data_IF_075443693294
#
_entry.id   IF_075443693294
#
_cell.length_a   1.000
_cell.length_b   1.000
_cell.length_c   1.000
_cell.angle_alpha   90.00
_cell.angle_beta   90.00
_cell.angle_gamma   90.00
#
_symmetry.space_group_name_H-M   'P 1'
#
loop_
_entity.id
_entity.type
_entity.pdbx_description
1 polymer ?
#
# COMPACT_ATOMS: atom_id res chain seq x y z
N UNK A 1 -6.76 6.35 -13.15
CA UNK A 1 -6.39 6.98 -12.27
C UNK A 1 -5.49 7.38 -12.01
N UNK A 2 -5.92 7.78 -10.19
CA UNK A 2 -5.16 9.02 -9.80
C UNK A 2 -3.69 8.55 -8.62
N UNK A 3 -2.66 8.88 -8.52
CA UNK A 3 -1.67 8.73 -8.57
C UNK A 3 -1.44 8.89 -6.69
N UNK A 4 -2.18 9.96 -5.88
CA UNK A 4 -1.76 10.64 -4.93
C UNK A 4 -3.69 10.48 -4.17
N UNK A 5 -3.93 10.11 -3.30
CA UNK A 5 -5.03 10.35 -2.33
C UNK A 5 -5.83 11.80 -2.07
N UNK A 6 -6.45 12.48 -2.87
CA UNK A 6 -7.06 13.99 -2.41
C UNK A 6 -7.17 14.55 -1.33
N UNK A 7 -7.30 15.54 -0.95
CA UNK A 7 -6.73 15.90 0.52
C UNK A 7 -8.30 15.99 1.57
N UNK A 8 -9.27 15.82 0.59
CA UNK A 8 -10.89 15.10 1.56
C UNK A 8 -10.85 14.19 1.43
N UNK A 9 -10.23 13.32 0.80
CA UNK A 9 -10.06 11.53 1.06
C UNK A 9 -9.35 11.48 2.60
N UNK A 10 -8.00 12.27 2.42
CA UNK A 10 -7.27 12.19 3.51
C UNK A 10 -8.00 12.47 4.86
N UNK A 11 -8.15 13.58 4.93
CA UNK A 11 -9.52 13.88 6.05
C UNK A 11 -10.64 12.94 6.00
N UNK A 12 -11.43 12.73 5.16
CA UNK A 12 -12.23 11.28 5.35
C UNK A 12 -11.65 9.86 6.45
N UNK A 13 -10.71 9.44 5.50
CA UNK A 13 -9.91 8.47 5.96
C UNK A 13 -9.02 8.76 7.64
N UNK A 14 -9.13 9.36 7.70
CA UNK A 14 -8.20 9.96 8.96
C UNK A 14 -9.55 9.73 9.85
N UNK A 15 -11.19 10.47 9.61
CA UNK A 15 -12.00 10.81 10.65
C UNK A 15 -12.97 9.26 10.71
N UNK A 16 -12.46 8.17 10.02
CA UNK A 16 -12.74 7.06 10.13
C UNK A 16 -11.97 6.82 11.13
N UNK A 17 -10.71 6.68 10.81
CA UNK A 17 -10.52 5.74 12.30
C UNK A 17 -10.11 6.93 13.67
N UNK A 18 -10.25 8.13 13.72
CA UNK A 18 -11.18 8.94 15.10
C UNK A 18 -12.20 7.77 15.75
N UNK A 19 -13.24 7.16 14.38
CA UNK A 19 -14.41 6.86 15.07
C UNK A 19 -14.29 5.34 15.53
N UNK A 20 -12.93 4.90 15.76
CA UNK A 20 -12.41 3.47 16.55
C UNK A 20 -12.03 2.53 15.19
N UNK A 21 -12.30 2.89 13.81
CA UNK A 21 -11.20 1.68 12.96
C UNK A 21 -10.39 1.71 13.14
N UNK A 22 -9.43 0.58 13.09
CA UNK A 22 -8.47 0.36 13.17
C UNK A 22 -7.31 0.14 11.82
N UNK A 23 -8.40 -0.43 11.05
CA UNK A 23 -7.56 -0.12 9.59
C UNK A 23 -8.75 0.18 8.34
N UNK A 24 -8.22 1.35 7.40
CA UNK A 24 -8.96 1.63 6.27
C UNK A 24 -8.03 1.14 5.07
N UNK A 25 -9.59 0.80 4.72
CA UNK A 25 -8.83 -0.08 3.35
C UNK A 25 -9.38 0.64 1.98
N UNK A 26 -8.53 1.57 1.06
CA UNK A 26 -9.31 2.01 0.00
C UNK A 26 -8.50 1.38 -0.95
N UNK A 27 -9.19 1.77 -2.12
CA UNK A 27 -9.23 0.60 -3.42
C UNK A 27 -10.20 1.34 -4.89
N UNK A 28 -9.88 1.21 -6.03
CA UNK A 28 -10.35 1.98 -6.86
C UNK A 28 -9.70 3.02 -7.60
N UNK A 29 -8.14 3.12 -7.72
CA UNK A 29 -7.47 3.86 -8.30
C UNK A 29 -6.65 3.34 -9.29
N UNK A 30 -6.68 1.71 -8.97
CA UNK A 30 -5.78 1.18 -10.04
C UNK A 30 -4.39 1.07 -9.75
N UNK A 31 -3.85 1.97 -8.74
CA UNK A 31 -2.08 2.30 -8.24
C UNK A 31 -2.42 2.24 -7.15
N UNK A 32 -0.96 1.26 -6.41
CA UNK A 32 -1.17 1.42 -4.93
C UNK A 32 -0.86 3.36 -4.21
N UNK A 33 -1.35 3.33 -3.33
CA UNK A 33 -1.24 4.67 -2.79
C UNK A 33 -0.24 4.11 -1.29
N UNK A 34 0.34 5.65 -0.78
CA UNK A 34 0.97 5.66 0.51
C UNK A 34 -0.36 5.02 1.76
N UNK A 35 0.78 4.69 2.10
CA UNK A 35 0.19 3.92 3.79
C UNK A 35 0.68 4.52 4.59
N UNK A 36 -0.30 5.26 5.70
CA UNK A 36 -0.26 6.41 6.39
C UNK A 36 -0.71 5.64 7.90
N UNK A 37 0.32 5.50 8.77
CA UNK A 37 -0.05 5.14 10.53
C UNK A 37 -0.54 6.63 11.11
N UNK A 38 -1.96 6.27 11.43
CA UNK A 38 -2.50 7.67 11.68
C UNK A 38 -3.25 7.19 13.14
N UNK A 39 -2.46 7.70 14.43
CA UNK A 39 -3.00 7.04 15.60
C UNK A 39 -2.71 5.84 15.97
N UNK A 40 -3.48 4.94 16.45
CA UNK A 40 -3.50 3.33 16.74
C UNK A 40 -3.82 2.77 15.08
N UNK A 41 -4.30 3.32 14.20
CA UNK A 41 -4.88 2.80 13.18
C UNK A 41 -3.92 2.84 11.76
N UNK A 42 -3.95 2.20 10.38
CA UNK A 42 -3.51 1.81 9.63
C UNK A 42 -4.54 2.50 8.41
N UNK A 43 -4.00 3.71 7.33
CA UNK A 43 -4.41 4.25 6.05
C UNK A 43 -4.10 3.70 4.76
N UNK A 44 -4.80 2.59 4.40
CA UNK A 44 -4.18 2.35 2.95
C UNK A 44 -4.95 3.06 1.92
N UNK A 45 -4.37 4.19 1.15
CA UNK A 45 -5.25 5.11 0.85
C UNK A 45 -5.65 4.22 -0.64
N UNK A 46 -4.83 3.51 -1.29
CA UNK A 46 -5.55 2.75 -2.20
C UNK A 46 -4.49 1.20 -2.66
N UNK A 47 -4.76 -0.03 -2.92
CA UNK A 47 -4.23 -0.99 -2.37
C UNK A 47 -3.63 -1.23 -3.83
N UNK A 48 -4.17 -0.52 -4.99
CA UNK A 48 -3.65 -1.35 -6.67
C UNK A 48 -4.68 -2.47 -6.90
N UNK A 49 -4.45 -2.87 -8.24
CA UNK A 49 -4.95 -4.16 -8.65
C UNK A 49 -4.43 -5.66 -7.78
N UNK A 50 -4.79 -6.29 -7.92
CA UNK A 50 -4.12 -7.65 -7.58
C UNK A 50 -4.14 -8.85 -8.30
N UNK A 51 -5.31 -8.86 -8.89
CA UNK A 51 -5.27 -10.24 -10.05
C UNK A 51 -6.45 -9.45 -11.25
N UNK A 52 -5.60 -9.30 -12.47
CA UNK A 52 -6.63 -8.33 -13.46
C UNK A 52 -6.29 -8.91 -15.12
N UNK A 53 -7.45 -8.19 -15.26
CA UNK A 53 -6.62 -7.98 -17.41
C UNK A 53 -7.04 -6.75 -18.05
N UNK A 54 -6.46 -5.96 -17.00
CA UNK A 54 -6.38 -4.48 -17.14
C UNK A 54 -5.38 -4.38 -19.00
N UNK A 55 -5.79 -3.69 -19.09
CA UNK A 55 -4.01 -2.61 -20.31
C UNK A 55 -3.60 -2.00 -19.27
N UNK A 56 -2.33 -2.31 -19.38
CA UNK A 56 -1.21 -1.73 -18.57
C UNK A 56 -0.97 -0.12 -18.87
N UNK A 57 -0.60 0.61 -18.45
CA UNK A 57 -0.54 2.02 -18.01
C UNK A 57 1.17 2.10 -18.08
N UNK A 58 2.09 2.45 -18.96
CA UNK A 58 3.46 2.26 -19.28
C UNK A 58 3.71 3.13 -17.84
N UNK A 59 3.30 4.26 -17.52
CA UNK A 59 4.02 5.17 -17.14
C UNK A 59 3.20 5.04 -15.24
N UNK A 60 1.65 4.66 -15.28
CA UNK A 60 1.69 4.51 -13.68
C UNK A 60 1.78 3.18 -13.28
N UNK A 61 2.08 2.16 -14.32
CA UNK A 61 2.13 0.91 -13.17
C UNK A 61 0.82 0.06 -12.46
N UNK A 62 0.00 0.25 -13.39
CA UNK A 62 -1.26 -0.55 -12.42
C UNK A 62 -1.07 -1.92 -12.32
N UNK A 63 -0.31 -2.66 -13.14
CA UNK A 63 0.74 -3.94 -12.96
C UNK A 63 1.18 -4.04 -11.99
N UNK A 64 1.60 -3.04 -10.75
CA UNK A 64 2.30 -2.99 -9.76
C UNK A 64 1.45 -2.87 -8.14
N UNK A 65 1.75 -4.11 -7.14
CA UNK A 65 1.30 -4.03 -6.28
C UNK A 65 1.81 -4.34 -5.09
N UNK A 66 1.02 -4.92 -3.79
CA UNK A 66 1.72 -5.59 -2.89
C UNK A 66 0.78 -6.54 -2.41
N UNK A 67 0.90 -7.57 -1.94
CA UNK A 67 0.39 -8.66 -0.72
C UNK A 67 0.53 -7.79 0.47
N UNK A 68 -0.27 -7.21 1.01
CA UNK A 68 -0.58 -6.69 2.63
C UNK A 68 -0.56 -7.18 3.46
N UNK A 69 0.47 -7.08 4.07
CA UNK A 69 -0.09 -8.36 5.67
C UNK A 69 0.18 -7.18 6.91
N UNK A 70 -0.93 -7.52 7.27
CA UNK A 70 -0.91 -7.01 8.69
C UNK A 70 -1.04 -8.17 9.82
N UNK A 71 -0.25 -7.99 10.53
CA UNK A 71 -0.16 -8.33 11.70
C UNK A 71 -0.77 -8.19 13.14
N UNK A 72 -2.32 -9.15 13.78
CA UNK A 72 -3.08 -7.85 14.24
C UNK A 72 -2.63 -9.20 16.05
N UNK A 73 -3.00 -8.70 17.18
CA UNK A 73 -2.79 -9.19 18.32
C UNK A 73 -3.71 -9.05 19.43
N UNK A 74 -3.72 -9.19 20.40
CA UNK A 74 -5.10 -8.41 21.61
C UNK A 74 -4.71 -7.47 22.07
N UNK A 75 -3.67 -6.33 21.69
CA UNK A 75 -3.30 -5.02 22.28
C UNK A 75 -3.64 -4.12 20.76
N UNK A 76 -3.64 -4.60 19.52
CA UNK A 76 -4.00 -3.85 18.33
C UNK A 76 -3.10 -4.58 17.22
N UNK A 77 -2.64 -3.61 16.14
CA UNK A 77 -1.65 -4.06 15.30
C UNK A 77 -0.39 -3.74 15.74
N UNK A 78 0.31 -4.74 14.93
CA UNK A 78 1.21 -5.15 15.49
C UNK A 78 2.86 -5.15 14.29
N UNK A 79 2.35 -5.57 13.60
CA UNK A 79 3.44 -5.05 11.98
C UNK A 79 2.67 -4.91 10.44
N UNK A 80 2.62 -4.22 9.84
CA UNK A 80 2.96 -4.17 8.35
C UNK A 80 4.16 -4.71 7.83
N UNK A 81 4.31 -5.64 7.23
CA UNK A 81 4.47 -6.07 5.60
C UNK A 81 4.11 -5.88 4.17
N UNK A 82 4.77 -5.48 3.51
CA UNK A 82 4.14 -5.33 1.73
C UNK A 82 5.63 -6.57 1.35
N UNK A 83 4.09 -7.40 0.49
CA UNK A 83 5.49 -8.19 -0.58
C UNK A 83 4.88 -7.63 -1.69
N UNK A 84 6.19 -6.49 -2.50
CA UNK A 84 5.57 -6.52 -3.43
C UNK A 84 5.22 -7.40 -5.09
N UNK A 85 4.35 -7.14 -5.67
CA UNK A 85 4.08 -8.03 -6.87
C UNK A 85 3.88 -7.67 -7.77
N UNK A 86 4.26 -8.30 -9.57
CA UNK A 86 3.54 -7.90 -11.08
C UNK A 86 2.75 -8.51 -11.02
N UNK A 87 1.58 -7.86 -11.96
CA UNK A 87 0.67 -8.43 -12.58
C UNK A 87 1.59 -8.93 -13.68
N UNK A 88 0.34 -9.67 -14.22
CA UNK A 88 0.45 -10.09 -16.02
C UNK A 88 -0.88 -10.37 -16.07
N UNK A 89 -1.24 -10.66 -17.19
CA UNK A 89 -2.92 -11.10 -17.47
C UNK A 89 -3.28 -12.29 -16.76
N UNK A 90 -3.91 -11.60 -16.25
CA UNK A 90 -5.08 -12.85 -15.11
C UNK A 90 -3.86 -13.94 -14.20
N UNK A 91 -2.79 -12.87 -14.20
CA UNK A 91 -1.47 -13.36 -13.19
C UNK A 91 -0.94 -12.69 -12.24
N UNK A 92 -0.54 -13.10 -10.98
CA UNK A 92 0.15 -12.33 -9.62
C UNK A 92 1.60 -13.12 -9.62
N UNK A 93 2.45 -12.34 -9.20
CA UNK A 93 3.90 -12.79 -9.80
C UNK A 93 4.93 -12.00 -8.35
N UNK A 94 6.09 -12.65 -7.85
CA UNK A 94 6.30 -12.09 -6.67
C UNK A 94 7.62 -10.99 -7.83
N UNK A 95 7.62 -9.78 -7.60
CA UNK A 95 8.34 -8.52 -8.26
C UNK A 95 9.83 -9.39 -7.74
N UNK A 96 10.54 -9.28 -8.63
CA UNK A 96 12.28 -9.32 -8.22
C UNK A 96 13.23 -8.25 -8.86
N UNK A 97 14.40 -8.56 -8.42
CA UNK A 97 15.52 -7.84 -9.11
C UNK A 97 15.26 -6.50 -9.13
N UNK A 98 15.52 -5.73 -10.36
CA UNK A 98 15.54 -4.31 -10.61
C UNK A 98 13.94 -3.71 -9.90
N UNK A 99 12.94 -4.10 -10.48
CA UNK A 99 11.62 -4.43 -10.43
C UNK A 99 11.36 -4.15 -9.04
N UNK A 100 11.79 -5.02 -8.37
CA UNK A 100 11.63 -5.27 -7.00
C UNK A 100 12.11 -4.40 -6.04
N UNK A 101 13.01 -3.49 -6.02
CA UNK A 101 13.37 -2.05 -5.60
C UNK A 101 12.53 -1.40 -5.96
N UNK A 102 12.21 -0.81 -7.04
CA UNK A 102 11.54 0.20 -7.83
C UNK A 102 10.22 0.11 -7.21
N UNK A 103 9.35 -0.86 -6.73
CA UNK A 103 8.23 -1.03 -6.44
C UNK A 103 8.17 -0.47 -5.07
N UNK A 104 9.37 -1.08 -4.07
CA UNK A 104 9.71 -0.72 -2.82
C UNK A 104 9.97 0.87 -2.87
N UNK A 105 10.97 1.40 -3.48
CA UNK A 105 11.53 2.46 -3.06
C UNK A 105 9.87 3.27 -3.49
N UNK A 106 9.03 3.35 -4.70
CA UNK A 106 8.36 4.07 -5.00
C UNK A 106 7.16 4.14 -3.36
N UNK A 107 6.72 3.11 -2.99
CA UNK A 107 6.29 2.65 -1.97
C UNK A 107 6.39 3.17 -0.50
N UNK A 108 8.04 3.65 -0.13
CA UNK A 108 7.97 4.27 1.03
C UNK A 108 8.49 5.57 0.66
N UNK A 109 8.56 5.96 -0.47
CA UNK A 109 8.44 7.42 -1.09
C UNK A 109 7.04 8.47 -1.00
N UNK A 110 5.78 7.56 -1.42
CA UNK A 110 4.83 7.42 -1.08
C UNK A 110 4.34 7.64 0.43
N UNK A 111 4.81 6.73 1.05
CA UNK A 111 5.03 6.47 2.80
C UNK A 111 5.15 7.56 3.66
N UNK A 112 6.41 7.81 3.44
CA UNK A 112 7.28 9.12 3.41
C UNK A 112 6.68 10.20 3.70
N UNK A 113 5.62 10.61 2.18
CA UNK A 113 4.51 11.79 2.33
C UNK A 113 3.68 11.95 3.37
N UNK A 114 3.47 10.90 4.04
CA UNK A 114 2.21 10.49 5.18
C UNK A 114 3.40 10.24 6.21
N UNK A 115 4.52 10.73 7.06
CA UNK A 115 5.72 10.49 7.90
C UNK A 115 5.40 8.78 8.04
N UNK A 116 5.45 7.57 7.10
CA UNK A 116 5.40 6.33 7.59
C UNK A 116 6.30 5.81 7.14
N UNK A 117 7.03 5.45 7.44
CA UNK A 117 8.72 5.27 7.24
C UNK A 117 9.06 3.98 6.91
N UNK A 118 8.93 3.42 6.20
CA UNK A 118 8.84 1.67 5.73
C UNK A 118 10.14 1.02 5.99
N UNK A 119 11.00 0.15 6.90
CA UNK A 119 12.07 -0.53 6.34
C UNK A 119 12.46 -1.97 5.44
N UNK A 120 13.39 -1.59 4.27
CA UNK A 120 13.26 -2.49 3.26
C UNK A 120 13.84 -3.63 4.25
N UNK A 121 12.90 -5.03 3.33
CA UNK A 121 13.63 -6.39 4.01
C UNK A 121 13.90 -7.96 2.62
N UNK A 122 14.55 -8.78 2.67
CA UNK A 122 14.70 -9.49 1.72
C UNK A 122 13.00 -10.15 1.07
N UNK A 123 11.81 -9.56 1.69
CA UNK A 123 10.79 -9.97 1.09
C UNK A 123 9.80 -8.44 0.73
N UNK A 124 10.30 -7.71 1.18
CA UNK A 124 9.27 -6.43 0.83
C UNK A 124 9.97 -5.06 2.11
N UNK A 125 9.16 -4.71 1.78
CA UNK A 125 8.79 -4.13 3.29
C UNK A 125 8.32 -4.06 4.46
N UNK A 126 8.15 -3.36 5.49
CA UNK A 126 7.82 -3.37 6.75
C UNK A 126 7.90 -2.48 7.60
N UNK A 127 6.87 -2.13 8.48
CA UNK A 127 6.94 -1.12 9.69
C UNK A 127 6.31 -1.87 10.95
N UNK A 128 7.01 -1.59 12.24
CA UNK A 128 6.29 -2.17 13.25
C UNK A 128 5.44 -1.20 13.47
N UNK A 129 4.25 -1.36 14.33
CA UNK A 129 3.02 -0.60 14.38
C UNK A 129 3.60 -0.23 15.93
#
# INVERSE_FOLDING_TARGET
MVISPPPHFCRFARAVVDRGVDIFHGHSAHVFQGVERYKQGLIFYDTGDFLDDYVIDPVLRNDWSFVFLVEVGDRGLHKLRLIPVHLSYAQVNLAKGAEFNTICDRMQSLCAAFNTNLRQTSEGLEVKL
#
